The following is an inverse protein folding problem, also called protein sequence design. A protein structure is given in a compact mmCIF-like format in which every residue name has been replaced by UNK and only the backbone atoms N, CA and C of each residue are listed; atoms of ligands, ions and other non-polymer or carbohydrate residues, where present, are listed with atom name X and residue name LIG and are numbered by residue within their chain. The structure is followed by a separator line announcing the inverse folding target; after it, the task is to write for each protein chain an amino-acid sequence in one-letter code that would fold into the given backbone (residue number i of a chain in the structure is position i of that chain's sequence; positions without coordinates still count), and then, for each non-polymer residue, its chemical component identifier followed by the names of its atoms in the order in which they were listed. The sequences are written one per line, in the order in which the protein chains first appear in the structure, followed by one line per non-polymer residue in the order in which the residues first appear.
data_IF_433584012857
#
_entry.id   IF_433584012857
#
_cell.length_a   1.000
_cell.length_b   1.000
_cell.length_c   1.000
_cell.angle_alpha   90.00
_cell.angle_beta   90.00
_cell.angle_gamma   90.00
#
_symmetry.space_group_name_H-M   'P 1'
#
loop_
_entity.id
_entity.type
_entity.pdbx_description
1 polymer ?
#
# COMPACT_ATOMS: atom_id res chain seq x y z
N UNK A 1 -12.91 -7.66 -5.73
CA UNK A 1 -11.97 -7.81 -5.17
C UNK A 1 -11.89 -8.73 -3.72
N UNK A 2 -11.00 -9.92 -3.54
CA UNK A 2 -11.36 -10.58 -2.64
C UNK A 2 -11.41 -10.15 -1.53
N UNK A 3 -11.97 -10.39 -0.36
CA UNK A 3 -12.03 -9.97 1.18
C UNK A 3 -12.40 -11.31 2.22
N UNK A 4 -11.43 -11.34 3.23
CA UNK A 4 -11.31 -12.12 4.36
C UNK A 4 -12.99 -11.95 5.05
N UNK A 5 -13.56 -13.04 5.29
CA UNK A 5 -14.77 -12.79 6.37
C UNK A 5 -14.32 -12.86 7.94
N UNK A 6 -13.12 -13.44 8.13
CA UNK A 6 -12.16 -13.71 9.20
C UNK A 6 -11.36 -12.60 9.90
N UNK A 7 -10.78 -11.97 8.40
CA UNK A 7 -9.89 -10.30 8.58
C UNK A 7 -11.03 -9.05 8.78
N UNK A 8 -12.50 -9.46 8.33
CA UNK A 8 -13.37 -8.25 8.36
C UNK A 8 -13.62 -8.21 10.12
N UNK A 9 -14.17 -9.68 10.75
CA UNK A 9 -14.73 -10.04 11.88
C UNK A 9 -13.56 -9.59 12.86
N UNK A 10 -12.00 -9.35 12.73
CA UNK A 10 -10.85 -8.80 13.48
C UNK A 10 -11.38 -7.46 13.99
N UNK A 11 -12.19 -6.55 13.03
CA UNK A 11 -12.62 -5.23 13.12
C UNK A 11 -14.10 -5.17 13.45
N UNK A 12 -14.91 -6.41 14.03
CA UNK A 12 -16.63 -6.11 14.15
C UNK A 12 -16.27 -6.72 15.31
N UNK A 13 -17.57 -6.07 16.42
CA UNK A 13 -17.99 -6.45 17.66
C UNK A 13 -19.23 -6.05 17.83
N UNK A 14 -20.48 -7.42 18.12
CA UNK A 14 -19.75 -8.40 17.58
C UNK A 14 -19.48 -8.75 16.36
N UNK A 15 -18.64 -9.87 15.66
CA UNK A 15 -18.73 -10.59 14.56
C UNK A 15 -19.51 -10.72 13.66
N UNK A 16 -19.66 -10.87 12.36
CA UNK A 16 -20.87 -11.31 11.77
C UNK A 16 -20.58 -12.73 10.88
N UNK A 17 -21.10 -13.22 10.67
CA UNK A 17 -21.20 -14.59 9.37
C UNK A 17 -20.70 -14.21 8.00
N UNK A 18 -20.60 -15.25 7.06
CA UNK A 18 -20.23 -14.82 5.89
C UNK A 18 -21.42 -14.48 5.35
N UNK A 19 -22.36 -15.23 5.59
CA UNK A 19 -23.73 -14.76 4.48
C UNK A 19 -24.89 -13.64 4.79
N UNK A 20 -24.19 -13.22 6.60
CA UNK A 20 -24.62 -11.53 7.03
C UNK A 20 -23.81 -10.66 6.06
N UNK A 21 -22.50 -10.71 6.44
CA UNK A 21 -21.71 -9.45 5.42
C UNK A 21 -21.61 -9.86 4.48
N UNK A 22 -21.81 -10.31 3.31
CA UNK A 22 -22.54 -10.44 1.95
C UNK A 22 -23.50 -9.89 2.01
N UNK A 23 -24.88 -10.28 2.73
CA UNK A 23 -25.80 -9.41 2.26
C UNK A 23 -25.78 -8.16 3.12
N UNK A 24 -25.14 -7.94 3.89
CA UNK A 24 -25.18 -5.92 3.96
C UNK A 24 -24.21 -5.25 3.42
N UNK A 25 -23.24 -5.66 3.06
CA UNK A 25 -22.39 -5.12 1.98
C UNK A 25 -22.90 -5.21 0.83
N UNK A 26 -23.83 -6.29 0.52
CA UNK A 26 -24.67 -5.95 -1.01
C UNK A 26 -25.76 -5.23 -1.13
N UNK A 27 -26.26 -4.99 0.27
CA UNK A 27 -27.37 -3.71 0.36
C UNK A 27 -26.72 -2.49 0.74
N UNK A 28 -25.59 -2.33 0.88
CA UNK A 28 -24.66 -1.08 0.85
C UNK A 28 -23.97 -0.99 -0.87
N UNK A 29 -24.14 -1.59 -1.83
CA UNK A 29 -24.10 -0.80 -3.15
C UNK A 29 -23.15 -2.18 -3.31
N UNK A 30 -22.49 -2.77 -2.79
CA UNK A 30 -20.93 -3.88 -3.31
C UNK A 30 -21.63 -5.36 -3.56
N UNK A 31 -22.05 -5.33 -4.58
CA UNK A 31 -22.09 -6.84 -5.17
C UNK A 31 -21.43 -7.57 -5.18
N UNK A 32 -22.14 -8.50 -4.04
CA UNK A 32 -21.31 -9.92 -4.28
C UNK A 32 -20.86 -10.65 -5.76
N UNK A 33 -19.97 -11.45 -6.05
CA UNK A 33 -19.73 -11.66 -7.04
C UNK A 33 -19.68 -13.21 -6.98
N UNK A 34 -18.85 -13.84 -5.84
CA UNK A 34 -18.40 -15.12 -5.60
C UNK A 34 -18.21 -15.34 -4.24
N UNK A 35 -18.66 -16.22 -3.83
CA UNK A 35 -18.24 -16.84 -2.34
C UNK A 35 -16.95 -17.89 -2.41
N UNK A 36 -15.73 -17.84 -1.58
CA UNK A 36 -14.78 -18.74 -2.07
C UNK A 36 -14.11 -19.33 -1.12
N UNK A 37 -14.83 -20.64 -0.40
CA UNK A 37 -13.35 -21.43 0.32
C UNK A 37 -12.38 -21.27 0.27
N UNK A 38 -11.43 -20.73 1.70
CA UNK A 38 -10.05 -20.93 2.03
C UNK A 38 -9.66 -21.65 3.14
N UNK A 39 -8.65 -22.13 3.06
CA UNK A 39 -8.65 -23.74 3.99
C UNK A 39 -9.10 -23.50 5.40
N UNK A 40 -8.87 -22.23 5.90
CA UNK A 40 -9.38 -21.87 7.42
C UNK A 40 -10.21 -20.34 7.71
N UNK A 41 -10.50 -20.35 6.06
CA UNK A 41 -11.36 -18.90 5.80
C UNK A 41 -12.37 -18.84 4.93
N UNK A 42 -13.20 -17.81 4.48
CA UNK A 42 -14.11 -17.55 3.32
C UNK A 42 -13.55 -15.80 2.79
N UNK A 43 -13.61 -16.25 1.28
CA UNK A 43 -13.47 -14.95 0.65
C UNK A 43 -14.95 -14.69 0.36
N UNK A 44 -14.99 -13.42 0.21
CA UNK A 44 -16.02 -12.82 -0.83
C UNK A 44 -15.65 -11.89 -1.47
N UNK A 45 -15.66 -12.02 -3.14
CA UNK A 45 -15.98 -11.16 -4.02
C UNK A 45 -16.74 -10.12 -4.20
N UNK A 46 -16.10 -8.98 -3.93
CA UNK A 46 -16.94 -7.67 -4.39
C UNK A 46 -16.86 -7.04 -5.38
N UNK A 47 -17.75 -6.44 -5.59
CA UNK A 47 -17.79 -5.60 -6.90
C UNK A 47 -17.12 -3.94 -6.27
N UNK A 48 -16.09 -3.18 -6.54
CA UNK A 48 -15.70 -2.05 -6.14
C UNK A 48 -15.93 -1.16 -6.90
N UNK A 49 -16.77 -0.20 -6.66
CA UNK A 49 -17.42 1.07 -7.19
C UNK A 49 -16.60 1.89 -7.20
N UNK A 50 -15.97 2.66 -8.43
CA UNK A 50 -15.64 4.15 -8.26
C UNK A 50 -15.37 5.00 -7.21
N UNK A 51 -16.28 5.68 -6.93
CA UNK A 51 -16.80 6.51 -6.07
C UNK A 51 -16.65 5.96 -4.32
N UNK A 52 -16.30 4.50 -4.14
CA UNK A 52 -16.25 3.91 -2.96
C UNK A 52 -14.82 3.62 -2.56
N UNK A 53 -13.47 4.19 -2.41
CA UNK A 53 -12.24 3.81 -2.29
C UNK A 53 -11.93 3.85 -1.05
N UNK A 54 -12.53 4.32 -0.36
CA UNK A 54 -13.22 4.07 1.22
C UNK A 54 -12.99 2.27 1.76
N UNK A 55 -13.57 1.61 0.85
CA UNK A 55 -14.22 0.48 0.90
C UNK A 55 -13.06 -0.72 0.21
N UNK A 56 -11.92 -0.32 -0.21
CA UNK A 56 -11.32 -0.96 -1.04
C UNK A 56 -9.71 -1.92 -0.36
N UNK A 57 -10.72 -1.98 1.26
CA UNK A 57 -9.89 -2.36 2.25
C UNK A 57 -10.84 -3.05 3.41
N UNK A 58 -10.23 -4.06 4.34
CA UNK A 58 -10.53 -4.56 5.02
C UNK A 58 -11.74 -4.23 6.24
N UNK A 59 -11.11 -3.15 7.16
CA UNK A 59 -11.56 -1.92 7.49
C UNK A 59 -12.37 -0.76 7.15
N UNK A 60 -12.04 -0.59 5.53
CA UNK A 60 -13.62 0.08 5.06
C UNK A 60 -14.67 -0.36 5.11
N UNK A 61 -14.62 -1.80 4.47
CA UNK A 61 -15.67 -2.64 4.52
C UNK A 61 -16.64 -3.20 6.14
N UNK A 62 -15.58 -3.45 6.98
CA UNK A 62 -15.80 -3.85 8.56
C UNK A 62 -16.70 -2.51 9.11
N UNK A 63 -16.16 -1.00 8.47
CA UNK A 63 -16.96 0.00 8.63
C UNK A 63 -18.60 0.48 7.64
N UNK A 64 -18.02 -0.35 6.92
CA UNK A 64 -19.27 -0.14 6.86
C UNK A 64 -20.79 -1.01 6.99
N UNK A 65 -20.31 -2.39 7.09
CA UNK A 65 -21.08 -3.35 8.07
C UNK A 65 -21.65 -2.77 9.37
N UNK A 66 -20.56 -1.72 10.23
CA UNK A 66 -20.84 -1.37 11.84
C UNK A 66 -21.82 -0.48 11.32
N UNK A 67 -21.60 0.33 10.13
CA UNK A 67 -22.84 1.68 10.35
C UNK A 67 -23.86 0.96 10.04
N UNK A 68 -24.01 0.34 8.91
CA UNK A 68 -25.88 -0.27 8.85
C UNK A 68 -26.24 -1.29 10.08
N UNK A 69 -25.22 -2.29 10.68
CA UNK A 69 -25.94 -3.30 11.27
C UNK A 69 -26.25 -2.78 12.88
N UNK A 70 -25.66 -1.65 13.11
CA UNK A 70 -25.24 -1.10 14.17
C UNK A 70 -24.37 -2.09 15.05
N UNK A 71 -23.41 -2.85 14.98
CA UNK A 71 -22.09 -3.29 15.49
C UNK A 71 -21.05 -2.32 15.71
N UNK A 72 -20.00 -2.20 16.88
CA UNK A 72 -19.29 -1.69 16.93
C UNK A 72 -18.13 -2.11 15.63
N UNK A 73 -17.26 -1.20 15.68
CA UNK A 73 -15.73 -1.06 14.76
C UNK A 73 -14.51 -1.00 16.14
N UNK A 74 -14.14 -2.12 15.33
CA UNK A 74 -12.88 -2.05 16.65
C UNK A 74 -11.49 -1.77 15.57
N UNK A 75 -10.53 -0.61 15.80
CA UNK A 75 -9.29 -0.25 15.08
C UNK A 75 -8.49 -1.11 15.97
N UNK A 76 -7.58 -1.77 14.82
CA UNK A 76 -6.00 -2.19 14.97
C UNK A 76 -5.29 -1.06 16.03
N UNK A 77 -4.21 -1.65 17.30
CA UNK A 77 -3.71 -0.87 18.43
C UNK A 77 -2.27 -0.88 17.05
N UNK A 78 -2.24 0.85 16.82
CA UNK A 78 -0.61 0.97 16.44
C UNK A 78 -0.01 1.63 17.21
N UNK A 79 0.53 1.03 18.61
CA UNK A 79 1.54 1.92 19.09
C UNK A 79 2.51 1.20 19.03
N UNK A 80 3.67 1.31 18.85
CA UNK A 80 4.98 0.93 18.46
C UNK A 80 6.34 1.50 19.54
N UNK A 81 7.04 0.68 19.86
CA UNK A 81 8.40 1.15 20.35
C UNK A 81 9.52 2.04 19.56
N UNK A 82 9.71 3.23 20.30
CA UNK A 82 10.48 3.86 19.41
C UNK A 82 11.73 3.43 20.10
N UNK A 83 12.89 4.13 19.16
CA UNK A 83 14.40 3.99 19.84
C UNK A 83 14.37 5.56 19.58
N UNK A 84 15.98 5.52 20.21
CA UNK A 84 16.29 7.36 20.82
C UNK A 84 16.62 7.99 19.42
N UNK A 85 17.32 7.54 18.45
CA UNK A 85 17.19 8.09 17.41
C UNK A 85 16.96 8.63 16.43
N UNK A 86 16.73 10.69 16.40
CA UNK A 86 16.05 10.77 15.39
C UNK A 86 16.07 10.60 14.23
N UNK A 87 15.17 10.55 13.09
CA UNK A 87 14.86 9.92 11.50
C UNK A 87 16.00 10.84 11.00
N UNK A 88 15.66 12.57 11.60
CA UNK A 88 16.46 13.33 10.59
C UNK A 88 18.02 13.35 10.31
N UNK A 89 18.90 12.02 11.43
CA UNK A 89 20.02 11.44 11.77
C UNK A 89 19.90 10.70 10.49
N UNK A 90 19.43 10.26 9.60
CA UNK A 90 19.21 9.28 8.62
C UNK A 90 18.97 9.30 7.21
N UNK A 91 17.84 10.23 7.22
CA UNK A 91 17.33 10.41 5.80
C UNK A 91 16.77 11.79 5.91
N UNK A 92 16.89 12.62 4.88
CA UNK A 92 16.33 14.17 4.63
C UNK A 92 15.24 14.10 3.73
N UNK A 93 14.20 14.96 4.37
CA UNK A 93 13.40 14.70 2.94
C UNK A 93 12.35 15.80 2.56
N UNK A 94 12.39 16.07 1.26
CA UNK A 94 12.53 17.57 0.63
C UNK A 94 11.09 16.99 -0.57
N UNK A 95 10.31 17.49 -0.07
CA UNK A 95 9.03 17.95 -0.95
C UNK A 95 8.76 19.02 -1.22
N UNK A 96 9.00 19.35 -2.81
CA UNK A 96 9.62 19.96 -4.07
C UNK A 96 7.56 20.60 -4.58
N UNK A 97 7.03 19.69 -4.04
CA UNK A 97 5.50 19.65 -5.18
C UNK A 97 4.43 19.54 -4.25
N UNK A 98 4.42 19.87 -3.12
CA UNK A 98 3.14 19.77 -2.05
C UNK A 98 2.09 19.98 -2.41
N UNK A 99 1.49 20.58 -3.81
CA UNK A 99 0.33 20.08 -4.52
C UNK A 99 -0.07 19.04 -4.79
N UNK A 100 1.28 18.25 -5.22
CA UNK A 100 1.26 16.78 -5.90
C UNK A 100 1.04 15.61 -5.11
N UNK A 101 1.65 16.07 -3.79
CA UNK A 101 2.18 15.31 -2.48
C UNK A 101 1.48 15.82 -1.34
N UNK A 102 0.66 16.21 -0.72
CA UNK A 102 -0.07 16.57 0.65
C UNK A 102 0.32 16.11 2.03
N UNK A 103 1.16 15.20 1.95
CA UNK A 103 1.31 14.55 2.82
C UNK A 103 2.60 13.48 2.80
N UNK A 104 3.78 13.65 3.15
CA UNK A 104 4.74 12.74 2.95
C UNK A 104 5.57 12.50 3.94
N UNK A 105 5.48 10.89 4.68
CA UNK A 105 5.73 11.02 5.76
C UNK A 105 6.37 9.11 5.96
N UNK A 106 7.99 9.16 6.73
CA UNK A 106 8.50 8.25 6.80
C UNK A 106 8.97 8.00 8.34
N UNK A 107 9.38 6.76 8.43
CA UNK A 107 10.36 5.98 9.44
C UNK A 107 11.22 5.20 8.91
N UNK A 108 12.44 5.31 10.18
CA UNK A 108 13.55 4.15 9.57
C UNK A 108 13.53 3.39 10.50
N UNK A 109 13.49 2.22 9.98
CA UNK A 109 13.51 0.91 11.20
C UNK A 109 14.59 0.02 11.02
N UNK A 110 15.61 0.13 11.29
CA UNK A 110 16.90 -0.61 11.38
C UNK A 110 17.06 -1.95 12.14
N UNK A 111 18.12 -2.39 11.75
CA UNK A 111 18.34 -4.23 12.42
C UNK A 111 17.44 -4.94 11.88
N UNK A 112 17.05 -4.93 10.45
CA UNK A 112 15.74 -6.54 10.64
C UNK A 112 16.32 -7.01 10.04
N UNK A 113 15.83 -8.89 9.73
CA UNK A 113 16.35 -9.32 9.19
C UNK A 113 14.82 -9.90 7.84
N UNK A 114 15.38 -9.74 6.63
CA UNK A 114 14.40 -10.03 6.09
C UNK A 114 14.22 -11.71 5.87
N UNK A 115 13.23 -12.27 6.00
CA UNK A 115 12.77 -13.60 5.91
C UNK A 115 11.44 -13.95 5.35
N UNK A 116 10.68 -14.97 5.20
CA UNK A 116 9.51 -15.26 5.03
C UNK A 116 8.50 -14.62 6.23
N UNK A 117 7.33 -14.16 5.85
CA UNK A 117 6.18 -13.92 6.67
C UNK A 117 5.80 -15.04 7.92
N UNK A 118 5.20 -14.48 9.30
CA UNK A 118 4.49 -15.09 9.77
C UNK A 118 3.44 -15.98 9.48
N UNK A 119 3.05 -17.28 9.63
CA UNK A 119 1.83 -17.85 9.43
C UNK A 119 0.50 -16.76 9.35
N UNK A 120 0.24 -16.06 10.22
CA UNK A 120 -0.85 -15.11 10.32
C UNK A 120 -0.68 -14.20 9.46
N UNK A 121 0.18 -13.22 9.26
CA UNK A 121 0.30 -12.30 7.73
C UNK A 121 -0.34 -13.37 6.57
N UNK A 122 1.20 -14.38 6.64
CA UNK A 122 0.59 -15.25 5.18
C UNK A 122 -0.20 -15.62 4.72
N UNK A 123 -1.66 -16.51 5.68
CA UNK A 123 -2.78 -16.88 5.53
C UNK A 123 -3.56 -15.56 5.00
N UNK A 124 -3.18 -14.72 5.40
CA UNK A 124 -4.57 -13.18 5.33
C UNK A 124 -4.16 -12.67 3.65
N UNK A 125 -2.67 -12.49 3.39
CA UNK A 125 -2.62 -12.39 1.90
C UNK A 125 -2.96 -13.83 1.22
N UNK A 126 -2.71 -14.59 1.48
CA UNK A 126 -3.30 -15.74 0.34
C UNK A 126 -5.04 -16.17 0.40
N UNK A 127 -5.01 -15.51 1.19
CA UNK A 127 -6.76 -15.33 1.09
C UNK A 127 -7.35 -14.74 0.13
N UNK A 128 -6.76 -13.48 -0.14
CA UNK A 128 -7.35 -12.51 -1.11
C UNK A 128 -6.51 -13.11 -2.33
N UNK A 129 -5.77 -14.25 -2.74
CA UNK A 129 -4.99 -14.81 -3.52
C UNK A 129 -3.96 -14.42 -4.18
N UNK A 130 -3.50 -13.65 -3.37
CA UNK A 130 -2.06 -12.98 -3.47
C UNK A 130 -1.03 -13.89 -3.01
N UNK A 131 0.56 -13.22 -3.68
CA UNK A 131 1.71 -14.74 -3.24
C UNK A 131 2.18 -14.24 -2.33
N UNK A 132 2.76 -14.36 -0.66
CA UNK A 132 3.60 -13.89 0.17
C UNK A 132 4.95 -13.94 -0.53
N UNK A 133 5.65 -13.17 -0.07
CA UNK A 133 7.16 -12.75 -0.87
C UNK A 133 7.69 -12.72 0.80
N UNK A 134 7.83 -11.99 1.50
CA UNK A 134 9.30 -11.67 2.65
C UNK A 134 8.08 -10.85 3.83
N UNK A 135 8.44 -10.81 4.84
CA UNK A 135 8.12 -9.91 6.05
C UNK A 135 7.86 -8.87 5.87
N UNK A 136 8.52 -7.93 5.40
CA UNK A 136 8.96 -6.33 4.61
C UNK A 136 7.53 -6.29 3.51
N UNK A 137 8.03 -6.97 2.42
CA UNK A 137 6.85 -6.40 1.26
C UNK A 137 5.47 -6.78 1.62
N UNK A 138 5.26 -7.70 2.39
CA UNK A 138 4.04 -8.75 2.87
C UNK A 138 3.74 -7.60 4.33
N UNK A 139 4.31 -6.75 4.79
CA UNK A 139 3.70 -5.76 6.30
C UNK A 139 3.04 -4.41 4.59
N UNK A 140 3.90 -4.41 4.03
CA UNK A 140 3.64 -3.46 3.26
C UNK A 140 2.18 -3.61 2.53
N UNK A 141 1.60 -4.65 2.01
CA UNK A 141 0.89 -5.04 1.52
C UNK A 141 -0.25 -5.67 2.37
N UNK A 142 0.03 -5.99 3.64
CA UNK A 142 -0.79 -6.04 4.68
C UNK A 142 -1.90 -4.99 5.10
N UNK A 143 -0.73 -3.59 5.53
CA UNK A 143 -1.13 -1.83 5.50
C UNK A 143 -2.06 -1.84 4.22
N UNK A 144 -1.42 -2.22 3.15
CA UNK A 144 -2.52 -1.73 2.12
C UNK A 144 -3.95 -2.42 2.18
N UNK A 145 -4.21 -3.84 2.14
CA UNK A 145 -5.30 -4.57 2.30
C UNK A 145 -6.22 -4.35 3.50
N UNK A 146 -5.74 -3.95 4.57
CA UNK A 146 -6.13 -3.72 5.91
C UNK A 146 -6.80 -2.43 5.69
N UNK A 147 -5.89 -1.47 5.85
CA UNK A 147 -6.05 0.34 5.78
C UNK A 147 -6.84 0.54 4.47
N UNK A 148 -6.36 0.12 3.44
CA UNK A 148 -6.47 0.60 1.99
C UNK A 148 -5.26 2.10 2.00
N UNK A 149 -3.99 2.07 2.92
CA UNK A 149 -2.87 2.88 2.39
C UNK A 149 -1.80 2.06 1.95
N UNK A 150 -1.49 2.63 0.61
CA UNK A 150 -0.40 1.86 -0.18
C UNK A 150 0.77 2.65 0.76
N UNK A 151 1.73 2.06 1.27
CA UNK A 151 2.81 1.66 1.96
C UNK A 151 3.88 1.38 0.97
N UNK A 152 5.54 2.20 0.94
CA UNK A 152 6.61 1.38 0.53
C UNK A 152 7.31 1.36 1.24
N UNK A 153 8.36 0.28 1.35
CA UNK A 153 9.94 0.09 1.90
C UNK A 153 10.66 0.31 0.94
N UNK A 154 11.49 1.35 1.05
CA UNK A 154 12.91 1.33 0.34
C UNK A 154 14.09 0.63 0.98
N UNK A 155 15.08 -0.11 0.96
CA UNK A 155 16.70 -0.38 1.61
C UNK A 155 16.93 0.86 1.76
N UNK A 156 17.39 1.58 2.79
CA UNK A 156 17.63 3.48 3.15
C UNK A 156 19.36 2.86 2.61
N UNK A 157 19.92 2.13 2.73
CA UNK A 157 21.09 1.69 2.61
C UNK A 157 21.76 1.79 0.97
N UNK A 158 20.67 2.10 0.08
CA UNK A 158 20.40 1.98 -1.46
C UNK A 158 20.52 3.57 -1.78
N UNK A 159 20.10 4.11 -0.44
CA UNK A 159 18.71 5.76 -1.43
C UNK A 159 20.64 6.82 -1.09
N UNK A 160 20.87 6.98 -2.40
CA UNK A 160 21.88 8.11 -2.70
C UNK A 160 21.82 9.24 -1.97
N UNK A 161 23.03 9.90 -1.30
CA UNK A 161 23.17 11.01 -0.60
C UNK A 161 22.48 11.27 0.90
N UNK A 162 21.53 10.08 1.24
CA UNK A 162 21.11 10.28 1.93
C UNK A 162 19.45 11.06 2.44
N UNK A 163 18.79 11.41 1.30
CA UNK A 163 17.48 12.01 1.03
C UNK A 163 16.83 11.28 0.32
N UNK A 164 15.28 12.01 0.04
CA UNK A 164 14.28 11.83 -0.37
C UNK A 164 13.36 13.24 -1.01
N UNK A 165 13.60 13.53 -2.24
CA UNK A 165 13.04 14.20 -2.88
C UNK A 165 11.71 14.19 -3.50
N UNK A 166 10.78 14.60 -3.25
CA UNK A 166 9.17 14.39 -4.23
C UNK A 166 9.54 15.55 -4.67
N UNK A 167 9.13 15.21 -6.17
CA UNK A 167 9.65 16.20 -6.96
C UNK A 167 9.00 15.51 -8.78
N UNK A 168 8.87 16.54 -9.50
CA UNK A 168 8.60 16.39 -11.07
C UNK A 168 9.52 15.76 -11.38
N UNK A 169 9.68 14.26 -12.49
CA UNK A 169 10.83 13.92 -13.13
C UNK A 169 11.35 15.14 -13.86
N UNK A 170 12.82 14.73 -14.20
CA UNK A 170 13.38 15.78 -15.51
C UNK A 170 13.25 14.80 -16.40
N UNK A 171 13.00 15.85 -17.86
CA UNK A 171 12.80 15.52 -18.94
C UNK A 171 13.70 14.69 -19.58
N UNK A 172 13.41 12.96 -20.20
CA UNK A 172 14.39 12.07 -20.56
C UNK A 172 15.37 11.65 -19.08
N UNK A 173 14.95 11.74 -18.16
CA UNK A 173 15.23 10.82 -16.97
C UNK A 173 14.71 9.41 -17.15
N UNK A 174 15.57 8.71 -17.05
CA UNK A 174 15.84 7.26 -16.59
C UNK A 174 15.36 6.50 -15.60
N UNK A 175 14.05 6.14 -15.45
CA UNK A 175 13.50 5.19 -14.64
C UNK A 175 13.99 3.70 -14.81
N UNK A 176 13.89 3.03 -13.59
CA UNK A 176 14.06 1.26 -13.31
C UNK A 176 13.27 0.87 -12.61
N UNK A 177 11.94 0.46 -13.63
CA UNK A 177 10.84 0.16 -12.32
C UNK A 177 10.98 -1.43 -11.84
N UNK A 178 10.83 -1.87 -10.65
CA UNK A 178 10.85 -3.05 -9.91
C UNK A 178 9.63 -4.04 -10.86
N UNK A 179 10.31 -5.48 -10.91
CA UNK A 179 9.86 -6.15 -11.40
C UNK A 179 10.88 -7.31 -12.05
N UNK A 180 10.27 -8.41 -12.28
CA UNK A 180 10.68 -9.29 -13.75
C UNK A 180 10.33 -8.90 -14.58
N UNK A 181 10.96 -8.32 -15.95
CA UNK A 181 11.30 -8.18 -17.07
C UNK A 181 10.93 -7.28 -17.19
N UNK A 182 11.33 -6.33 -16.51
CA UNK A 182 10.62 -5.03 -16.03
C UNK A 182 11.50 -4.22 -17.54
N UNK A 183 11.10 -3.40 -18.47
CA UNK A 183 11.98 -2.81 -18.55
C UNK A 183 12.28 -1.15 -18.36
N UNK A 184 13.84 -0.46 -18.89
CA UNK A 184 13.55 0.82 -18.05
C UNK A 184 12.66 1.94 -19.24
N UNK A 185 12.50 2.87 -18.07
CA UNK A 185 11.44 3.88 -19.00
C UNK A 185 11.79 5.63 -18.77
N UNK A 186 11.65 6.00 -19.93
CA UNK A 186 12.26 7.28 -20.48
C UNK A 186 10.72 8.44 -19.75
N UNK A 187 11.22 9.09 -18.63
CA UNK A 187 10.36 10.12 -18.21
C UNK A 187 10.62 11.11 -18.86
N UNK A 188 9.49 12.14 -18.83
CA UNK A 188 9.11 13.13 -19.87
C UNK A 188 8.86 14.17 -19.04
N UNK A 189 8.83 14.29 -17.82
CA UNK A 189 8.85 15.17 -16.80
C UNK A 189 7.16 15.67 -16.50
N UNK A 190 6.44 15.09 -16.74
CA UNK A 190 5.07 15.00 -16.33
C UNK A 190 4.90 13.98 -15.03
N UNK A 191 5.25 13.53 -14.81
CA UNK A 191 5.59 12.04 -13.96
C UNK A 191 5.91 12.68 -12.19
N UNK A 192 5.28 12.61 -11.45
CA UNK A 192 5.72 12.89 -10.10
C UNK A 192 6.47 11.51 -9.46
N UNK A 193 8.12 11.95 -9.24
CA UNK A 193 8.46 10.66 -8.18
C UNK A 193 9.38 11.22 -7.66
N UNK A 194 9.57 9.80 -6.51
CA UNK A 194 10.24 9.90 -5.64
C UNK A 194 11.93 9.55 -5.81
N UNK A 195 12.57 10.65 -5.47
CA UNK A 195 13.81 10.59 -5.73
C UNK A 195 14.78 10.50 -4.73
N UNK A 196 16.04 10.20 -5.25
CA UNK A 196 17.08 10.03 -4.38
C UNK A 196 18.43 11.27 -4.35
N UNK A 197 19.56 11.65 -4.19
CA UNK A 197 20.21 12.53 -4.20
C UNK A 197 20.52 12.14 -6.02
N UNK A 198 20.34 11.28 -6.65
CA UNK A 198 20.79 11.18 -8.10
C UNK A 198 20.05 10.83 -8.90
N UNK A 199 18.88 10.05 -8.76
CA UNK A 199 17.74 9.75 -9.70
C UNK A 199 16.74 9.57 -9.08
N UNK A 200 15.64 8.67 -9.72
CA UNK A 200 13.97 8.19 -9.51
C UNK A 200 14.52 7.28 -8.69
N UNK A 201 13.93 7.00 -7.49
CA UNK A 201 13.54 5.35 -6.67
C UNK A 201 12.36 5.13 -6.71
N UNK A 202 11.26 6.23 -7.46
CA UNK A 202 10.31 5.06 -7.44
C UNK A 202 9.09 6.75 -8.19
N UNK A 203 8.00 5.86 -9.11
CA UNK A 203 7.28 6.28 -9.41
C UNK A 203 6.49 6.40 -8.47
N UNK A 204 5.82 7.88 -8.01
CA UNK A 204 5.17 8.22 -6.74
C UNK A 204 3.55 7.91 -6.94
N UNK A 205 3.36 6.64 -5.83
CA UNK A 205 2.09 5.83 -6.01
C UNK A 205 1.78 4.60 -7.33
N UNK A 206 2.50 4.90 -8.03
CA UNK A 206 2.33 3.54 -9.56
C UNK A 206 3.20 2.48 -9.64
N UNK A 207 4.84 2.82 -8.84
CA UNK A 207 5.87 1.46 -8.64
C UNK A 207 6.95 1.98 -8.23
N UNK A 208 7.35 0.98 -7.31
CA UNK A 208 9.16 1.34 -7.01
C UNK A 208 9.85 0.99 -7.83
N UNK A 209 11.06 1.44 -7.56
CA UNK A 209 12.30 1.55 -8.55
C UNK A 209 13.15 0.14 -7.67
N UNK A 210 14.00 -0.29 -9.31
CA UNK A 210 14.72 -1.85 -8.86
C UNK A 210 16.02 -1.22 -8.22
N UNK A 211 16.33 -0.47 -8.07
CA UNK A 211 17.76 -0.11 -7.60
C UNK A 211 17.51 -0.19 -5.83
N UNK A 212 16.52 0.12 -5.57
CA UNK A 212 16.07 0.86 -3.76
C UNK A 212 14.97 -0.27 -3.22
N UNK A 213 14.93 -1.53 -4.06
CA UNK A 213 14.17 -2.38 -3.96
C UNK A 213 14.67 -3.25 -2.48
N UNK A 214 14.25 -3.43 -1.14
CA UNK A 214 14.16 -4.46 -0.65
C UNK A 214 14.99 -6.23 -1.11
N UNK A 215 15.74 -6.21 -0.67
CA UNK A 215 16.57 -7.65 -0.39
C UNK A 215 16.43 -8.49 0.56
N UNK A 216 17.26 -9.75 0.74
CA UNK A 216 17.77 -10.30 1.31
C UNK A 216 18.77 -10.14 2.11
N UNK A 217 19.42 -9.36 1.76
CA UNK A 217 20.55 -8.57 1.95
C UNK A 217 20.27 -7.30 3.52
N UNK A 218 18.88 -6.61 2.78
CA UNK A 218 18.63 -5.43 3.40
C UNK A 218 18.79 -5.21 4.95
N UNK A 219 19.19 -4.39 5.95
CA UNK A 219 18.87 -4.33 7.14
C UNK A 219 18.21 -2.93 7.64
N UNK A 220 18.44 -2.05 6.86
CA UNK A 220 17.45 -1.02 7.18
C UNK A 220 16.54 -0.21 6.30
N UNK A 221 15.54 -0.41 7.01
CA UNK A 221 14.72 0.59 5.51
C UNK A 221 13.95 1.60 5.56
N UNK A 222 13.78 2.56 4.93
CA UNK A 222 12.81 3.76 5.09
C UNK A 222 11.18 3.50 4.61
N UNK A 223 10.07 3.27 5.85
CA UNK A 223 9.23 3.17 5.12
C UNK A 223 8.47 4.05 5.07
N UNK A 224 7.62 4.39 3.50
CA UNK A 224 6.90 5.70 3.21
C UNK A 224 5.75 5.31 3.46
N UNK A 225 4.88 6.26 3.75
CA UNK A 225 3.59 6.54 3.62
C UNK A 225 3.25 7.89 3.34
N UNK A 226 2.51 8.29 2.26
CA UNK A 226 1.77 9.31 1.60
C UNK A 226 0.84 9.47 0.62
N UNK A 227 0.53 10.69 0.74
CA UNK A 227 -0.48 10.78 -0.43
C UNK A 227 -0.38 11.35 -1.64
N UNK A 228 -1.09 11.45 -2.80
CA UNK A 228 -0.57 11.55 -3.78
C UNK A 228 -1.74 12.23 -5.01
N UNK A 229 -1.63 13.07 -5.94
CA UNK A 229 -2.59 13.92 -6.44
C UNK A 229 -3.28 12.51 -7.46
N UNK A 230 -4.14 12.34 -7.07
CA UNK A 230 -5.54 10.69 -8.07
C UNK A 230 -4.88 11.02 -9.54
N UNK A 231 -5.49 12.28 -9.77
CA UNK A 231 -5.22 12.40 -11.39
C UNK A 231 -3.89 12.17 -12.11
N UNK A 232 -2.39 12.94 -11.07
CA UNK A 232 -1.25 12.66 -11.76
C UNK A 232 -0.65 11.09 -11.77
N UNK A 233 -1.32 10.34 -10.54
CA UNK A 233 -0.66 8.71 -10.49
C UNK A 233 -1.70 8.13 -11.75
N UNK A 234 -2.93 8.35 -12.01
CA UNK A 234 -3.67 8.00 -13.30
C UNK A 234 -3.01 8.43 -14.07
N UNK A 235 -2.40 9.35 -14.46
CA UNK A 235 -1.85 9.86 -15.84
C UNK A 235 -0.70 9.03 -15.82
N UNK A 236 0.16 8.71 -14.90
CA UNK A 236 1.39 8.56 -15.13
C UNK A 236 1.40 6.90 -14.99
N UNK A 237 0.54 6.25 -14.18
CA UNK A 237 0.06 4.51 -14.64
C UNK A 237 -0.12 4.56 -15.75
N UNK A 238 -1.12 5.25 -16.31
CA UNK A 238 -1.52 4.95 -18.02
C UNK A 238 -0.43 5.48 -19.05
N UNK A 239 0.04 6.75 -18.89
CA UNK A 239 1.27 7.06 -19.83
C UNK A 239 2.49 6.00 -19.56
N UNK A 240 2.74 5.05 -19.03
CA UNK A 240 3.36 4.15 -18.86
C UNK A 240 3.06 2.81 -18.77
N UNK A 241 1.86 2.44 -18.84
CA UNK A 241 1.18 1.17 -19.05
C UNK A 241 1.48 0.12 -17.54
N UNK A 242 1.84 0.97 -16.69
CA UNK A 242 1.99 0.20 -15.53
C UNK A 242 1.11 0.49 -14.40
N UNK A 243 -0.03 -0.81 -13.77
CA UNK A 243 -1.15 -0.44 -13.05
C UNK A 243 -0.17 -1.73 -11.31
N UNK A 244 -1.26 -1.02 -10.51
CA UNK A 244 -0.27 -1.81 -9.14
C UNK A 244 -1.68 -1.53 -8.02
N UNK A 245 -1.89 -2.21 -7.77
CA UNK A 245 -2.81 -2.42 -6.30
C UNK A 245 -3.15 -0.80 -5.75
N UNK A 246 -1.42 -0.68 -5.41
CA UNK A 246 -1.13 0.84 -4.82
C UNK A 246 -1.89 2.08 -5.94
N UNK A 247 -1.19 1.63 -7.24
CA UNK A 247 -2.00 3.15 -8.10
C UNK A 247 -3.65 3.06 -8.13
N UNK A 248 -4.46 1.58 -8.08
CA UNK A 248 -5.65 1.85 -7.98
C UNK A 248 -6.58 2.57 -6.72
N UNK A 249 -5.63 2.28 -5.36
CA UNK A 249 -6.51 3.03 -4.63
C UNK A 249 -5.44 4.74 -4.38
N UNK A 250 -4.74 5.07 -4.93
CA UNK A 250 -4.69 6.48 -4.94
C UNK A 250 -5.30 7.28 -6.12
N UNK A 251 -5.25 6.55 -7.53
CA UNK A 251 -6.36 6.82 -8.71
C UNK A 251 -7.71 7.50 -7.48
N UNK A 252 -8.25 6.52 -6.66
CA UNK A 252 -9.40 7.12 -6.24
C UNK A 252 -9.99 7.64 -4.98
N UNK A 253 -8.67 8.35 -4.76
CA UNK A 253 -7.97 8.62 -3.42
C UNK A 253 -8.08 8.30 -2.19
N UNK A 254 -6.89 8.34 -1.58
CA UNK A 254 -6.33 8.06 -0.26
C UNK A 254 -6.33 9.15 0.72
N UNK A 255 -6.65 8.97 2.14
CA UNK A 255 -6.49 10.08 2.65
C UNK A 255 -5.05 10.73 3.44
N UNK A 256 -5.08 12.12 3.16
CA UNK A 256 -3.80 12.94 3.81
C UNK A 256 -4.05 12.04 5.73
#
# INVERSE_FOLDING_TARGET
MLFSVTWMNDYLDPPASDTEQGELLTAAGFPLEERLERDDDIALDFEMMSNRGDCTCHVGLAREIAAISGRTLVLPDCEVAEGDEPVEAHIQIDNQAPDACPLYTARVIRGIDVAPSGDAIRRRIEARGEIPRNNVVDATNFVLFELGQPTHAFDLDTLAGGRIEIRFAREGETFHPLGDGAQPITLTGSELVIADAEKPVALAGVKGGAASAVTESTRNILLESATFDPVLVRRTSRLHNISSDSSFRFERGVSA
#
